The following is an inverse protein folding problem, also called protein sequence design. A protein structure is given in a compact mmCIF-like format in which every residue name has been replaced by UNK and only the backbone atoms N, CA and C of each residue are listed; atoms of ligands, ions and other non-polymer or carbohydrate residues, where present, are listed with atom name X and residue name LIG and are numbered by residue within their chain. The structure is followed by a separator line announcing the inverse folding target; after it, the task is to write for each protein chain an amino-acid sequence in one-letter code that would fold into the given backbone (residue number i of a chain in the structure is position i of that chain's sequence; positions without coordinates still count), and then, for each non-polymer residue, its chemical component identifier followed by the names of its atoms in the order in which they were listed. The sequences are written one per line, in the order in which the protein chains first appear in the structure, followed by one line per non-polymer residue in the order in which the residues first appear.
data_IF_230193488798
#
_entry.id   IF_230193488798
#
_cell.length_a   1.000
_cell.length_b   1.000
_cell.length_c   1.000
_cell.angle_alpha   90.00
_cell.angle_beta   90.00
_cell.angle_gamma   90.00
#
_symmetry.space_group_name_H-M   'P 1'
#
loop_
_entity.id
_entity.type
_entity.pdbx_description
1 polymer ?
#
# COMPACT_ATOMS: atom_id res chain seq x y z
N UNK A 1 5.93 15.84 -18.42
CA UNK A 1 7.35 15.43 -18.94
C UNK A 1 7.76 13.87 -18.15
N UNK A 2 7.09 13.27 -17.62
CA UNK A 2 7.53 11.99 -16.86
C UNK A 2 6.95 10.66 -18.11
N UNK A 3 6.03 11.35 -18.67
CA UNK A 3 5.93 10.53 -20.03
C UNK A 3 6.43 10.41 -21.36
N UNK A 4 7.67 11.58 -21.41
CA UNK A 4 8.08 11.43 -22.41
C UNK A 4 9.27 10.16 -22.07
N UNK A 5 9.70 10.83 -20.81
CA UNK A 5 11.06 10.02 -19.96
C UNK A 5 10.91 8.44 -20.11
N UNK A 6 9.47 8.04 -19.97
CA UNK A 6 9.16 6.43 -19.74
C UNK A 6 9.53 5.76 -21.03
N UNK A 7 9.10 6.40 -22.02
CA UNK A 7 9.28 6.02 -23.10
C UNK A 7 10.48 5.72 -24.00
N UNK A 8 11.37 6.30 -23.49
CA UNK A 8 13.27 6.45 -23.67
C UNK A 8 14.05 5.99 -22.92
N UNK A 9 13.41 5.01 -21.98
CA UNK A 9 14.26 4.18 -20.87
C UNK A 9 14.86 2.93 -21.55
N UNK A 10 15.85 2.54 -21.69
CA UNK A 10 16.83 1.22 -22.02
C UNK A 10 17.09 0.83 -20.68
N UNK A 11 16.60 -0.59 -20.51
CA UNK A 11 16.94 -1.04 -19.41
C UNK A 11 17.76 -2.58 -19.36
N UNK A 12 19.05 -2.65 -18.99
CA UNK A 12 19.76 -3.82 -19.03
C UNK A 12 19.85 -4.56 -17.70
N UNK A 13 20.23 -5.47 -17.24
CA UNK A 13 20.08 -6.28 -16.21
C UNK A 13 20.93 -5.98 -14.90
N UNK A 14 21.64 -4.75 -15.08
CA UNK A 14 22.05 -3.96 -14.02
C UNK A 14 21.55 -2.49 -13.47
N UNK A 15 21.11 -1.68 -15.29
CA UNK A 15 21.45 -0.65 -15.29
C UNK A 15 20.36 0.30 -15.76
N UNK A 16 19.30 1.04 -15.66
CA UNK A 16 18.24 1.82 -16.16
C UNK A 16 19.19 3.25 -16.54
N UNK A 17 18.81 3.43 -18.20
CA UNK A 17 19.69 4.77 -18.54
C UNK A 17 18.59 5.47 -19.68
N UNK A 18 18.98 6.72 -19.84
CA UNK A 18 17.54 7.57 -20.79
C UNK A 18 18.22 7.26 -21.96
N UNK A 19 17.27 8.14 -22.77
CA UNK A 19 17.93 7.72 -24.32
C UNK A 19 19.15 8.73 -24.46
N UNK A 20 19.47 9.41 -23.82
CA UNK A 20 21.36 9.59 -23.45
C UNK A 20 22.29 9.07 -23.26
N UNK A 21 22.02 7.77 -22.78
CA UNK A 21 22.44 7.00 -22.09
C UNK A 21 22.97 7.32 -20.53
N UNK A 22 22.54 8.25 -20.29
CA UNK A 22 22.94 8.79 -18.95
C UNK A 22 22.26 8.11 -17.84
N UNK A 23 22.85 7.55 -16.67
CA UNK A 23 22.57 6.21 -16.02
C UNK A 23 21.57 6.94 -14.89
N UNK A 24 20.44 6.10 -14.57
CA UNK A 24 19.11 6.75 -14.24
C UNK A 24 19.07 5.49 -12.29
N UNK A 25 19.75 4.51 -12.84
CA UNK A 25 19.90 3.68 -11.69
C UNK A 25 20.63 2.46 -11.83
N UNK A 26 21.26 2.18 -10.91
CA UNK A 26 21.49 0.99 -11.01
C UNK A 26 21.47 -0.59 -9.85
N UNK A 27 21.29 -1.63 -10.39
CA UNK A 27 21.14 -2.78 -9.64
C UNK A 27 21.81 -3.19 -8.59
N UNK A 28 21.90 -3.24 -7.30
CA UNK A 28 22.81 -3.22 -6.19
C UNK A 28 23.08 -4.80 -5.56
N UNK A 29 22.31 -5.89 -6.50
CA UNK A 29 21.84 -7.36 -5.94
C UNK A 29 20.87 -7.31 -5.52
N UNK A 30 20.11 -6.59 -5.01
CA UNK A 30 18.77 -6.70 -4.64
C UNK A 30 17.87 -5.89 -5.05
N UNK A 31 18.13 -4.78 -5.54
CA UNK A 31 17.12 -3.77 -6.19
C UNK A 31 17.83 -2.80 -7.01
N UNK A 32 16.88 -2.28 -7.57
CA UNK A 32 18.04 -0.87 -8.44
C UNK A 32 17.93 0.58 -7.68
N UNK A 33 19.04 1.13 -7.04
CA UNK A 33 19.38 2.34 -6.69
C UNK A 33 19.28 3.65 -7.70
N UNK A 34 18.89 4.16 -7.49
CA UNK A 34 18.72 5.54 -8.38
C UNK A 34 20.46 6.36 -8.02
N UNK A 35 20.93 7.17 -9.50
CA UNK A 35 22.08 6.80 -9.82
C UNK A 35 22.16 8.27 -9.06
N UNK A 36 24.04 8.79 -8.52
CA UNK A 36 23.66 10.15 -8.10
C UNK A 36 24.12 11.16 -9.32
N UNK A 37 24.47 10.41 -10.04
CA UNK A 37 24.77 11.23 -11.49
C UNK A 37 22.90 11.93 -12.54
N UNK A 38 21.85 11.18 -11.87
CA UNK A 38 20.47 11.49 -12.15
C UNK A 38 20.43 12.43 -11.67
N UNK A 39 20.29 12.57 -10.38
CA UNK A 39 20.07 13.69 -9.32
C UNK A 39 20.46 14.93 -9.63
N UNK A 40 21.74 14.94 -10.29
CA UNK A 40 22.44 16.48 -10.71
C UNK A 40 22.18 17.33 -11.57
N UNK A 41 21.17 16.32 -12.59
CA UNK A 41 21.12 16.74 -14.15
C UNK A 41 19.38 17.80 -13.90
N UNK A 42 18.24 17.06 -13.15
CA UNK A 42 16.88 17.86 -12.64
C UNK A 42 16.86 18.59 -11.90
N UNK A 43 16.41 19.64 -12.46
CA UNK A 43 16.37 20.83 -11.91
C UNK A 43 15.13 21.02 -10.93
N UNK A 44 15.83 21.27 -9.48
CA UNK A 44 14.75 21.91 -8.29
C UNK A 44 13.10 22.43 -8.76
N UNK A 45 12.75 21.56 -8.48
CA UNK A 45 11.44 22.56 -8.28
C UNK A 45 10.85 22.27 -6.61
N UNK A 46 11.53 23.23 -5.66
CA UNK A 46 10.94 23.11 -4.29
C UNK A 46 9.27 22.93 -4.31
N UNK A 47 8.82 22.14 -3.71
CA UNK A 47 7.48 22.37 -2.96
C UNK A 47 7.89 23.02 -1.75
N UNK A 48 6.95 24.12 -1.57
CA UNK A 48 7.01 25.24 -0.68
C UNK A 48 7.02 24.31 0.54
N UNK A 49 7.56 24.13 1.94
CA UNK A 49 7.51 23.79 2.86
C UNK A 49 6.01 24.61 3.39
N UNK A 50 4.51 23.78 3.48
CA UNK A 50 3.58 24.99 3.69
C UNK A 50 3.30 25.57 5.05
N UNK A 51 4.15 26.67 5.78
CA UNK A 51 3.72 27.22 6.77
C UNK A 51 2.76 28.46 6.53
N UNK A 52 2.12 28.58 5.77
CA UNK A 52 0.57 29.05 5.66
C UNK A 52 -0.62 28.58 6.41
N UNK A 53 -1.39 29.29 6.42
CA UNK A 53 -2.92 29.66 7.80
C UNK A 53 -3.35 28.49 6.45
N UNK A 54 -4.03 27.64 6.70
CA UNK A 54 -4.74 26.68 6.05
C UNK A 54 -6.01 27.50 5.09
N UNK A 55 -5.61 27.85 3.52
CA UNK A 55 -6.77 28.54 3.22
C UNK A 55 -7.87 27.18 2.32
N UNK A 56 -8.97 27.62 2.20
CA UNK A 56 -9.95 26.85 1.97
C UNK A 56 -9.18 25.87 0.66
N UNK A 57 -9.71 24.83 0.78
CA UNK A 57 -8.97 23.71 -0.48
C UNK A 57 -9.71 24.25 -1.55
N UNK A 58 -8.94 23.91 -2.69
CA UNK A 58 -9.57 24.33 -3.93
C UNK A 58 -9.73 23.51 -4.85
N UNK A 59 -10.81 23.55 -5.98
CA UNK A 59 -10.41 21.91 -6.94
C UNK A 59 -9.46 21.07 -6.68
N UNK A 60 -8.33 21.82 -7.45
CA UNK A 60 -7.10 21.22 -7.48
C UNK A 60 -5.81 20.88 -6.51
N UNK A 61 -7.02 21.27 -5.29
CA UNK A 61 -5.92 20.94 -3.86
C UNK A 61 -6.73 19.53 -3.74
N UNK A 62 -8.49 19.55 -4.18
CA UNK A 62 -8.77 18.27 -3.91
C UNK A 62 -8.28 16.77 -4.76
N UNK A 63 -8.33 17.81 -6.38
CA UNK A 63 -7.83 16.72 -7.08
C UNK A 63 -6.15 16.05 -6.58
N UNK A 64 -5.67 16.84 -6.25
CA UNK A 64 -4.27 16.26 -5.71
C UNK A 64 -4.35 15.70 -4.59
N UNK A 65 -5.30 16.12 -3.44
CA UNK A 65 -5.26 15.04 -2.43
C UNK A 65 -6.21 13.71 -2.80
N UNK A 66 -6.66 13.58 -4.27
CA UNK A 66 -7.42 12.43 -4.47
C UNK A 66 -6.72 11.58 -5.24
N UNK A 67 -5.27 11.90 -5.70
CA UNK A 67 -3.87 11.57 -6.23
C UNK A 67 -3.26 10.86 -5.30
N UNK A 68 -2.83 11.33 -4.20
CA UNK A 68 -1.90 11.35 -2.97
C UNK A 68 -2.63 10.03 -2.52
N UNK A 69 -3.70 9.94 -2.31
CA UNK A 69 -4.49 9.08 -1.21
C UNK A 69 -4.78 7.47 -2.55
N UNK A 70 -4.49 7.58 -3.54
CA UNK A 70 -4.38 6.52 -4.53
C UNK A 70 -6.28 5.93 -4.84
N UNK A 71 -7.10 7.12 -5.38
CA UNK A 71 -8.19 7.57 -5.98
C UNK A 71 -9.24 6.67 -4.81
N UNK A 72 -9.56 6.82 -3.36
CA UNK A 72 -10.25 6.24 -2.57
C UNK A 72 -11.68 6.82 -2.59
N UNK A 73 -12.59 5.92 -2.09
CA UNK A 73 -13.85 6.45 -1.82
C UNK A 73 -14.62 7.71 -1.76
N UNK A 74 -15.47 7.79 -2.43
CA UNK A 74 -16.23 9.26 -1.52
C UNK A 74 -15.86 9.47 -0.31
N UNK A 75 -17.00 8.35 0.51
CA UNK A 75 -17.10 8.57 1.76
C UNK A 75 -15.52 8.35 2.78
N UNK A 76 -14.42 8.32 2.07
CA UNK A 76 -12.82 8.47 2.70
C UNK A 76 -12.48 9.35 2.68
N UNK A 77 -12.64 10.25 1.02
CA UNK A 77 -12.57 11.73 0.77
C UNK A 77 -13.19 12.54 1.79
N UNK A 78 -14.73 12.11 2.41
CA UNK A 78 -15.09 13.01 3.40
C UNK A 78 -14.64 13.00 4.26
N UNK A 79 -14.50 11.64 5.14
CA UNK A 79 -14.30 11.50 6.21
C UNK A 79 -12.71 12.08 6.81
N UNK A 80 -11.73 12.21 5.35
CA UNK A 80 -9.84 12.98 5.72
C UNK A 80 -10.08 14.16 6.26
N UNK A 81 -10.87 15.24 6.07
CA UNK A 81 -11.44 16.28 6.78
C UNK A 81 -11.16 16.17 8.32
N UNK A 82 -11.80 15.84 8.54
CA UNK A 82 -12.13 15.38 9.71
C UNK A 82 -10.90 14.56 11.13
N UNK A 83 -9.94 13.69 9.90
CA UNK A 83 -9.49 12.51 10.16
C UNK A 83 -7.95 12.55 10.28
N UNK A 84 -7.71 13.45 9.51
CA UNK A 84 -6.19 13.77 8.61
C UNK A 84 -5.98 15.46 9.09
N UNK A 85 -4.56 15.71 10.01
CA UNK A 85 -3.94 16.63 10.42
C UNK A 85 -3.07 17.70 8.66
N UNK A 86 -3.88 19.01 8.74
CA UNK A 86 -3.21 19.38 7.30
C UNK A 86 -3.89 19.35 5.83
N UNK A 87 -5.09 18.60 6.69
CA UNK A 87 -6.48 19.24 5.49
C UNK A 87 -7.58 19.89 5.87
N UNK A 88 -8.10 21.03 5.58
CA UNK A 88 -9.23 21.78 5.81
C UNK A 88 -10.36 21.05 5.88
N UNK A 89 -11.10 21.48 6.85
CA UNK A 89 -12.52 20.82 7.49
C UNK A 89 -13.85 21.64 6.86
N UNK A 90 -13.63 22.40 5.94
CA UNK A 90 -14.73 23.47 5.25
C UNK A 90 -13.46 23.52 3.32
N UNK A 91 -14.14 22.54 2.95
CA UNK A 91 -13.09 23.03 1.45
C UNK A 91 -13.96 23.60 0.58
N UNK A 92 -14.26 24.57 0.18
CA UNK A 92 -14.84 25.92 -0.57
C UNK A 92 -15.41 25.01 -2.10
N UNK A 93 -14.73 23.73 -2.39
CA UNK A 93 -15.85 23.02 -3.30
C UNK A 93 -16.47 21.32 -2.71
N UNK A 94 -17.86 21.41 -2.83
CA UNK A 94 -18.33 20.40 -2.59
C UNK A 94 -17.39 18.90 -2.76
N UNK A 95 -17.26 18.12 -2.31
CA UNK A 95 -15.80 16.65 -2.63
C UNK A 95 -16.82 16.33 -3.35
N UNK A 96 -18.15 16.19 -3.60
CA UNK A 96 -19.08 15.05 -4.35
C UNK A 96 -18.96 15.87 -6.15
N UNK A 97 -18.52 17.12 -6.22
CA UNK A 97 -18.00 17.99 -7.38
C UNK A 97 -17.30 17.13 -8.08
N UNK A 98 -15.74 16.74 -7.14
CA UNK A 98 -14.59 16.23 -7.55
C UNK A 98 -14.72 14.21 -8.59
N UNK A 99 -15.73 14.03 -7.78
CA UNK A 99 -16.59 13.07 -8.11
C UNK A 99 -17.10 12.51 -9.52
N UNK A 100 -17.37 13.74 -10.30
CA UNK A 100 -17.78 14.10 -11.20
C UNK A 100 -17.57 14.88 -12.24
N UNK A 101 -16.21 15.16 -12.01
CA UNK A 101 -15.34 15.66 -13.14
C UNK A 101 -14.27 14.52 -13.29
N UNK A 102 -14.34 14.68 -14.64
CA UNK A 102 -14.29 13.26 -15.97
C UNK A 102 -12.91 12.79 -15.54
N UNK A 103 -11.68 13.33 -15.35
CA UNK A 103 -10.77 12.63 -15.09
C UNK A 103 -10.64 12.00 -13.57
N UNK A 104 -11.53 12.19 -12.83
CA UNK A 104 -11.95 11.62 -11.60
C UNK A 104 -12.42 10.32 -11.75
N UNK A 105 -13.58 10.63 -12.44
CA UNK A 105 -14.16 9.04 -13.26
C UNK A 105 -14.11 8.25 -13.70
N UNK A 106 -13.02 8.65 -14.98
CA UNK A 106 -12.00 7.75 -15.56
C UNK A 106 -11.03 7.01 -14.97
N UNK A 107 -10.41 7.98 -13.57
CA UNK A 107 -9.35 7.14 -13.23
C UNK A 107 -9.92 5.75 -12.24
N UNK A 108 -10.85 6.25 -11.35
CA UNK A 108 -11.67 5.54 -10.83
C UNK A 108 -12.26 4.16 -11.60
N UNK A 109 -13.17 4.46 -12.97
CA UNK A 109 -13.52 3.31 -13.78
C UNK A 109 -12.33 2.42 -14.26
N UNK A 110 -11.01 2.87 -14.37
CA UNK A 110 -9.43 2.46 -15.00
C UNK A 110 -8.96 1.45 -14.27
N UNK A 111 -9.18 2.01 -12.91
CA UNK A 111 -8.53 1.36 -11.44
C UNK A 111 -9.44 0.37 -10.75
N UNK A 112 -10.87 0.59 -10.85
CA UNK A 112 -11.45 -0.24 -10.03
C UNK A 112 -12.07 -1.34 -11.22
N UNK A 113 -12.01 -3.25 -10.89
CA UNK A 113 -12.46 -3.99 -11.36
C UNK A 113 -13.56 -3.87 -10.55
N UNK A 114 -14.67 -4.03 -11.40
CA UNK A 114 -16.70 -4.32 -10.91
C UNK A 114 -16.67 -6.16 -10.27
N UNK A 115 -16.34 -6.13 -9.34
CA UNK A 115 -16.66 -7.68 -8.89
C UNK A 115 -17.82 -7.41 -7.67
N UNK A 116 -18.96 -7.91 -8.20
CA UNK A 116 -20.13 -8.16 -7.25
C UNK A 116 -20.29 -8.10 -5.80
N UNK A 117 -20.02 -7.34 -4.89
CA UNK A 117 -19.90 -7.37 -3.27
C UNK A 117 -21.31 -8.65 -2.85
N UNK A 118 -20.03 -9.70 -2.27
CA UNK A 118 -21.19 -10.64 -1.72
C UNK A 118 -21.46 -10.55 -0.55
N UNK A 119 -22.53 -10.11 0.10
CA UNK A 119 -23.34 -9.97 1.84
C UNK A 119 -22.48 -10.30 2.71
N UNK A 120 -21.62 -9.91 3.55
CA UNK A 120 -20.71 -10.55 4.28
C UNK A 120 -21.40 -11.17 5.66
N UNK A 121 -22.28 -12.02 5.58
CA UNK A 121 -23.23 -12.95 6.60
C UNK A 121 -22.22 -13.16 7.69
N UNK A 122 -20.72 -13.38 7.28
CA UNK A 122 -20.06 -13.86 8.67
C UNK A 122 -20.19 -13.36 10.27
N UNK A 123 -20.27 -13.91 10.88
CA UNK A 123 -20.27 -13.12 12.43
C UNK A 123 -18.93 -12.86 12.93
N UNK A 124 -18.73 -12.00 13.19
CA UNK A 124 -17.63 -11.45 13.72
C UNK A 124 -16.94 -12.07 14.43
N UNK A 125 -16.23 -12.44 14.89
CA UNK A 125 -15.34 -12.63 15.76
C UNK A 125 -14.86 -11.68 17.07
N UNK A 126 -15.90 -11.90 17.64
CA UNK A 126 -16.28 -10.69 18.98
C UNK A 126 -15.08 -10.68 19.86
N UNK A 127 -14.17 -11.48 19.86
CA UNK A 127 -12.94 -11.52 21.08
C UNK A 127 -12.07 -9.93 21.04
N UNK A 128 -11.82 -9.12 21.59
CA UNK A 128 -11.61 -7.94 21.63
C UNK A 128 -9.74 -8.34 21.32
N UNK A 129 -9.27 -8.46 20.59
CA UNK A 129 -7.56 -8.18 20.29
C UNK A 129 -6.95 -7.19 19.94
N UNK A 130 -5.66 -7.15 20.81
CA UNK A 130 -5.23 -5.90 21.02
C UNK A 130 -4.00 -5.95 19.00
N UNK A 131 -3.56 -4.45 19.00
CA UNK A 131 -2.41 -4.35 18.13
C UNK A 131 -1.20 -5.43 17.63
N UNK A 132 -1.15 -6.36 16.65
CA UNK A 132 -0.16 -7.37 16.67
C UNK A 132 -0.49 -8.57 16.75
N UNK A 133 -1.27 -8.70 18.24
CA UNK A 133 -2.24 -9.83 18.89
C UNK A 133 -2.32 -10.91 17.69
N UNK A 134 -3.52 -10.57 16.83
CA UNK A 134 -3.76 -11.44 15.90
C UNK A 134 -3.66 -10.90 14.42
N UNK A 135 -3.14 -11.94 13.62
CA UNK A 135 -2.87 -11.47 11.45
C UNK A 135 -3.49 -12.04 11.60
N UNK A 136 -4.00 -12.00 9.84
CA UNK A 136 -4.17 -12.73 8.92
C UNK A 136 -3.56 -12.49 7.83
N UNK A 137 -3.31 -13.32 6.94
CA UNK A 137 -2.90 -13.04 5.78
C UNK A 137 -3.23 -14.01 4.56
N UNK A 138 -2.87 -13.53 3.34
CA UNK A 138 -3.44 -13.82 1.95
C UNK A 138 -2.56 -13.94 1.07
N UNK A 139 -2.16 -14.74 -0.14
CA UNK A 139 -1.23 -14.83 -1.16
C UNK A 139 -1.81 -14.08 -2.16
N UNK A 140 -1.54 -12.73 -2.93
CA UNK A 140 -2.17 -12.24 -4.46
C UNK A 140 -1.44 -14.00 -4.99
N UNK A 141 -2.27 -14.18 -6.04
CA UNK A 141 -2.04 -15.12 -7.02
C UNK A 141 -0.95 -14.59 -7.95
N UNK A 142 -0.24 -15.32 -8.55
CA UNK A 142 1.09 -15.12 -9.64
C UNK A 142 0.41 -14.18 -10.52
N UNK A 143 1.43 -12.82 -10.83
CA UNK A 143 1.16 -11.32 -11.66
C UNK A 143 1.65 -12.13 -12.96
N UNK A 144 0.81 -11.65 -14.35
CA UNK A 144 1.11 -11.58 -15.52
C UNK A 144 2.16 -10.95 -15.98
N UNK A 145 2.39 -9.96 -14.75
CA UNK A 145 4.01 -9.06 -15.12
C UNK A 145 5.03 -9.13 -14.18
N UNK A 146 5.69 -9.58 -14.40
CA UNK A 146 7.34 -9.40 -13.67
C UNK A 146 7.71 -7.93 -12.98
N UNK A 147 7.45 -7.93 -11.75
CA UNK A 147 7.80 -6.25 -11.28
C UNK A 147 9.78 -5.92 -11.62
N UNK A 148 9.54 -4.94 -11.74
CA UNK A 148 10.91 -4.30 -11.96
C UNK A 148 11.83 -5.05 -10.61
N UNK A 149 11.96 -5.50 -9.54
CA UNK A 149 12.72 -6.23 -8.64
C UNK A 149 12.19 -7.52 -9.01
N UNK A 150 11.69 -8.21 -10.30
CA UNK A 150 11.82 -9.74 -9.90
C UNK A 150 10.80 -10.37 -9.09
N UNK A 151 10.04 -9.89 -8.78
CA UNK A 151 8.95 -10.60 -8.23
C UNK A 151 7.59 -10.74 -9.15
N UNK A 152 6.84 -11.42 -9.10
CA UNK A 152 5.65 -12.44 -9.30
C UNK A 152 4.56 -12.74 -8.20
N UNK A 153 4.86 -12.72 -7.20
CA UNK A 153 3.58 -13.02 -5.83
C UNK A 153 3.72 -11.50 -4.99
N UNK A 154 2.81 -11.86 -4.40
CA UNK A 154 3.13 -10.83 -2.97
C UNK A 154 2.06 -11.50 -1.94
N UNK A 155 2.52 -11.20 -0.75
CA UNK A 155 1.55 -11.45 0.85
C UNK A 155 1.30 -10.36 1.11
N UNK A 156 -0.14 -10.38 1.47
CA UNK A 156 -0.79 -9.54 2.41
C UNK A 156 -1.14 -9.92 3.71
N UNK A 157 -0.20 -9.44 4.92
CA UNK A 157 -0.58 -9.09 6.21
C UNK A 157 -1.49 -8.14 6.46
N UNK A 158 -2.59 -8.60 7.24
CA UNK A 158 -3.28 -7.49 8.14
C UNK A 158 -3.51 -8.02 9.58
N UNK A 159 -3.59 -6.89 10.25
CA UNK A 159 -4.05 -6.96 11.69
C UNK A 159 -5.53 -6.89 12.27
N UNK A 160 -6.20 -7.59 13.13
CA UNK A 160 -7.62 -7.94 13.34
C UNK A 160 -7.84 -6.55 13.92
N UNK A 161 -7.09 -6.05 14.77
CA UNK A 161 -7.44 -4.86 15.95
C UNK A 161 -7.61 -3.53 15.13
N UNK A 162 -6.68 -3.11 14.47
CA UNK A 162 -6.20 -1.95 13.77
C UNK A 162 -6.71 -1.69 12.12
N UNK A 163 -6.87 -2.92 11.50
CA UNK A 163 -6.80 -3.32 10.14
C UNK A 163 -5.62 -2.68 9.33
N UNK A 164 -4.70 -2.73 10.44
CA UNK A 164 -3.06 -2.37 9.49
C UNK A 164 -2.82 -3.12 8.83
N UNK A 165 -1.95 -2.53 7.49
CA UNK A 165 -2.09 -3.65 6.00
C UNK A 165 -0.22 -3.74 6.17
N UNK A 166 0.19 -4.73 5.75
CA UNK A 166 1.78 -4.72 5.16
C UNK A 166 1.68 -5.56 4.15
N UNK A 167 2.54 -5.65 3.01
CA UNK A 167 3.12 -6.27 1.82
C UNK A 167 4.41 -6.62 1.41
N UNK A 168 4.18 -8.31 0.87
CA UNK A 168 5.93 -8.50 1.45
C UNK A 168 5.77 -8.89 -0.44
N UNK A 169 6.32 -8.39 -1.38
CA UNK A 169 6.78 -8.88 -2.85
C UNK A 169 7.44 -9.99 -2.31
N UNK A 170 7.46 -10.78 -3.66
CA UNK A 170 7.65 -12.28 -3.44
C UNK A 170 8.50 -12.24 -5.14
N UNK A 171 9.37 -13.32 -5.45
CA UNK A 171 9.97 -13.65 -6.14
C UNK A 171 9.35 -15.09 -6.77
N UNK A 172 9.47 -16.14 -5.85
CA UNK A 172 8.53 -17.21 -5.65
C UNK A 172 7.74 -17.80 -4.70
N UNK A 173 6.83 -17.77 -4.80
CA UNK A 173 5.45 -18.54 -3.56
C UNK A 173 6.62 -19.07 -2.33
N UNK A 174 7.64 -20.08 -2.52
CA UNK A 174 8.47 -20.61 -1.72
C UNK A 174 9.25 -19.82 -0.70
N UNK A 175 9.43 -18.37 -1.51
CA UNK A 175 10.39 -17.46 -0.78
C UNK A 175 9.68 -17.17 0.77
N UNK A 176 8.14 -16.71 0.87
CA UNK A 176 7.47 -17.26 1.37
C UNK A 176 8.21 -18.00 3.05
N UNK A 177 8.17 -18.49 2.61
CA UNK A 177 9.14 -19.73 3.62
C UNK A 177 10.10 -19.15 4.72
N UNK A 178 10.76 -18.35 4.01
CA UNK A 178 12.01 -17.34 4.71
C UNK A 178 11.73 -15.84 4.98
N UNK A 179 10.95 -15.03 4.41
CA UNK A 179 9.84 -13.83 4.78
C UNK A 179 9.44 -13.49 5.34
N UNK A 180 8.40 -14.61 5.63
CA UNK A 180 7.17 -14.55 6.65
C UNK A 180 7.89 -14.54 7.78
N UNK A 181 9.02 -15.92 8.30
CA UNK A 181 9.50 -15.80 9.97
C UNK A 181 10.49 -14.52 9.93
N UNK A 182 11.15 -13.88 8.68
CA UNK A 182 12.06 -13.07 8.64
C UNK A 182 11.10 -11.27 9.12
N UNK A 183 10.19 -11.52 8.67
CA UNK A 183 8.96 -10.48 8.92
C UNK A 183 8.61 -10.48 10.17
N UNK A 184 7.62 -11.03 10.84
CA UNK A 184 7.02 -11.33 11.74
C UNK A 184 8.14 -11.05 13.26
N UNK A 185 9.18 -11.67 13.01
CA UNK A 185 10.38 -11.40 13.96
C UNK A 185 10.90 -9.56 13.76
N UNK A 186 10.98 -9.43 12.72
CA UNK A 186 11.19 -7.77 12.41
C UNK A 186 9.67 -6.83 13.43
N UNK A 187 9.06 -7.23 12.91
CA UNK A 187 7.85 -6.51 13.50
C UNK A 187 7.57 -6.34 14.57
N UNK A 188 7.78 -7.23 15.21
CA UNK A 188 7.38 -7.92 17.05
C UNK A 188 8.48 -7.47 17.61
N UNK A 189 9.95 -7.20 17.21
CA UNK A 189 11.20 -6.34 17.51
C UNK A 189 10.89 -4.94 17.46
N UNK A 190 10.47 -4.32 16.47
CA UNK A 190 9.71 -2.98 16.27
C UNK A 190 9.03 -2.19 16.74
N UNK A 191 7.89 -3.16 17.35
CA UNK A 191 6.58 -2.76 17.72
C UNK A 191 6.64 -3.23 19.62
N UNK A 192 7.79 -4.08 19.56
CA UNK A 192 7.17 -4.64 21.02
C UNK A 192 6.76 -5.07 21.86
N UNK A 193 6.16 -5.80 20.71
CA UNK A 193 5.01 -6.92 20.99
C UNK A 193 5.10 -8.24 20.36
N UNK A 194 4.20 -9.04 20.81
CA UNK A 194 4.19 -10.67 19.68
C UNK A 194 2.63 -11.03 19.35
N UNK A 195 3.28 -11.79 18.30
CA UNK A 195 2.04 -12.25 17.40
C UNK A 195 1.72 -13.54 18.35
N UNK A 196 0.37 -13.53 18.57
CA UNK A 196 0.03 -14.96 19.33
C UNK A 196 -0.82 -15.75 18.34
N UNK A 197 -1.86 -15.34 17.17
CA UNK A 197 -2.52 -16.01 16.64
C UNK A 197 -2.18 -15.35 14.92
N UNK A 198 -1.74 -16.57 13.96
CA UNK A 198 -1.71 -16.02 12.40
C UNK A 198 -3.04 -16.97 11.79
N UNK A 199 -3.54 -16.42 11.24
CA UNK A 199 -4.82 -16.66 10.44
C UNK A 199 -3.92 -17.02 8.97
N UNK A 200 -4.25 -18.01 8.53
CA UNK A 200 -4.38 -18.01 6.46
C UNK A 200 -5.56 -18.55 5.89
N UNK A 201 -5.62 -18.72 4.66
CA UNK A 201 -6.30 -20.02 4.25
C UNK A 201 -5.65 -21.02 3.90
N UNK A 202 -6.10 -22.24 3.61
CA UNK A 202 -5.26 -23.42 3.27
C UNK A 202 -4.59 -23.62 2.06
N UNK A 203 -3.40 -22.23 2.03
CA UNK A 203 -2.32 -22.22 0.41
C UNK A 203 -1.52 -23.08 0.76
N UNK A 204 -1.10 -24.23 0.12
CA UNK A 204 0.32 -25.18 0.12
C UNK A 204 1.51 -24.27 0.93
N UNK A 205 1.64 -22.91 0.40
CA UNK A 205 2.83 -22.10 1.09
C UNK A 205 2.87 -21.75 2.13
N UNK A 206 1.37 -21.69 3.12
CA UNK A 206 1.71 -21.98 4.88
C UNK A 206 1.81 -23.51 5.36
N UNK A 207 1.73 -24.10 4.56
CA UNK A 207 2.10 -25.47 5.01
C UNK A 207 3.65 -26.24 5.08
N UNK A 208 3.81 -25.09 4.68
CA UNK A 208 5.94 -25.21 5.10
C UNK A 208 6.34 -25.72 6.65
N UNK A 209 7.14 -26.59 6.62
CA UNK A 209 8.02 -26.54 7.62
C UNK A 209 8.80 -25.97 8.10
N UNK A 210 9.20 -24.71 7.45
CA UNK A 210 9.77 -23.50 8.89
C UNK A 210 9.16 -23.08 9.06
N UNK A 211 7.78 -22.52 8.36
CA UNK A 211 7.22 -21.37 8.79
C UNK A 211 6.40 -22.28 9.97
N UNK A 212 5.82 -23.66 9.66
CA UNK A 212 5.06 -24.31 10.84
C UNK A 212 5.98 -24.66 12.15
N UNK A 213 7.16 -24.67 12.02
CA UNK A 213 8.78 -24.31 13.42
C UNK A 213 8.72 -23.30 13.63
N UNK A 214 9.02 -22.56 12.87
CA UNK A 214 8.76 -21.06 13.30
C UNK A 214 7.94 -20.34 14.52
N UNK A 215 6.71 -20.70 13.95
CA UNK A 215 5.10 -20.63 14.64
C UNK A 215 5.47 -21.06 16.14
N UNK A 216 5.44 -22.35 15.60
CA UNK A 216 5.19 -23.16 17.10
C UNK A 216 6.57 -23.28 18.23
N UNK A 217 7.84 -22.48 17.95
CA UNK A 217 8.76 -22.11 18.60
C UNK A 217 8.68 -20.66 19.14
N UNK A 218 7.58 -20.07 18.47
CA UNK A 218 7.15 -18.80 19.09
C UNK A 218 6.37 -18.39 20.00
N UNK A 219 5.63 -19.96 19.73
CA UNK A 219 4.48 -19.84 20.71
C UNK A 219 3.19 -19.24 19.88
N UNK A 220 2.83 -19.44 18.43
CA UNK A 220 2.36 -18.68 17.50
C UNK A 220 1.26 -19.50 17.29
N UNK A 221 -0.37 -19.31 17.63
CA UNK A 221 -1.05 -20.30 17.28
C UNK A 221 -1.48 -20.41 15.98
N UNK A 222 -1.02 -21.19 15.23
CA UNK A 222 -1.69 -21.08 13.36
C UNK A 222 -3.19 -21.37 13.21
N UNK A 223 -3.91 -20.67 12.60
CA UNK A 223 -5.72 -20.41 11.93
C UNK A 223 -5.60 -20.91 10.84
N UNK A 224 -6.28 -22.05 10.76
CA UNK A 224 -6.94 -21.83 9.28
C UNK A 224 -8.33 -22.23 8.77
N UNK A 225 -8.41 -22.00 7.31
CA UNK A 225 -10.18 -21.94 7.32
C UNK A 225 -10.60 -23.12 6.99
N UNK A 226 -11.46 -23.54 7.79
CA UNK A 226 -12.01 -24.78 7.44
C UNK A 226 -12.06 -25.31 6.18
N UNK A 227 -12.01 -25.92 5.43
CA UNK A 227 -12.50 -26.33 3.81
C UNK A 227 -13.64 -26.30 3.73
N UNK A 228 -14.14 -25.52 2.21
CA UNK A 228 -15.40 -24.91 1.94
C UNK A 228 -16.00 -23.75 2.79
N UNK A 229 -15.37 -23.23 3.62
CA UNK A 229 -15.74 -22.14 3.94
C UNK A 229 -14.75 -20.87 3.79
N UNK A 230 -14.98 -20.36 2.40
CA UNK A 230 -14.36 -19.03 1.66
C UNK A 230 -14.26 -17.72 2.84
N UNK A 231 -15.82 -17.92 2.88
CA UNK A 231 -16.22 -16.65 3.93
C UNK A 231 -15.25 -16.08 5.02
N UNK A 232 -14.37 -17.14 5.66
CA UNK A 232 -13.64 -16.73 6.94
C UNK A 232 -12.58 -16.31 6.87
N UNK A 233 -11.81 -15.83 5.65
CA UNK A 233 -10.53 -14.91 4.93
C UNK A 233 -10.64 -13.92 4.33
N UNK A 234 -12.50 -13.58 4.30
CA UNK A 234 -12.96 -12.38 3.79
C UNK A 234 -12.00 -10.94 4.48
N UNK A 235 -11.66 -11.09 5.37
CA UNK A 235 -10.90 -9.67 5.65
C UNK A 235 -9.32 -9.68 5.02
N UNK A 236 -8.67 -10.67 4.50
CA UNK A 236 -7.40 -10.60 3.88
C UNK A 236 -7.54 -10.72 2.48
N UNK A 237 -8.56 -11.42 1.73
CA UNK A 237 -9.03 -11.45 0.38
C UNK A 237 -9.53 -9.85 0.18
N UNK A 238 -9.92 -9.13 0.34
CA UNK A 238 -11.05 -7.49 0.52
C UNK A 238 -9.72 -6.90 0.88
N UNK A 239 -8.80 -7.16 1.47
CA UNK A 239 -7.36 -6.47 1.70
C UNK A 239 -6.38 -7.03 0.16
N UNK A 240 -6.41 -7.61 -0.63
CA UNK A 240 -5.93 -7.87 -1.39
C UNK A 240 -6.21 -7.02 -2.48
N UNK A 241 -7.52 -6.88 -2.68
CA UNK A 241 -8.21 -6.11 -3.40
C UNK A 241 -8.37 -4.53 -3.26
N UNK A 242 -8.70 -4.33 -2.03
CA UNK A 242 -8.32 -3.11 -1.53
C UNK A 242 -6.94 -2.32 -2.01
N UNK A 243 -5.78 -2.76 -1.82
CA UNK A 243 -4.35 -2.78 -1.82
C UNK A 243 -4.01 -2.68 -3.46
N UNK A 244 -4.71 -3.55 -4.06
CA UNK A 244 -4.55 -3.92 -5.81
C UNK A 244 -5.52 -2.86 -6.65
N UNK A 245 -6.23 -2.51 -6.21
CA UNK A 245 -7.28 -0.92 -6.94
C UNK A 245 -6.47 0.25 -6.92
N UNK A 246 -6.00 0.51 -5.83
CA UNK A 246 -5.08 1.53 -5.10
C UNK A 246 -3.77 1.55 -6.01
N UNK A 247 -3.14 0.21 -5.81
CA UNK A 247 -1.78 0.08 -6.30
C UNK A 247 -2.06 0.54 -8.24
N UNK A 248 -3.18 -0.14 -8.70
CA UNK A 248 -4.02 0.53 -10.41
C UNK A 248 -4.04 1.75 -10.40
N UNK A 249 -4.79 2.31 -9.24
CA UNK A 249 -4.50 4.11 -9.69
C UNK A 249 -3.29 4.81 -8.98
N UNK A 250 -2.51 4.48 -8.34
CA UNK A 250 -1.36 4.93 -8.12
C UNK A 250 -0.25 5.13 -9.79
N UNK A 251 -0.68 3.62 -10.02
CA UNK A 251 0.12 3.64 -11.61
C UNK A 251 0.24 4.40 -12.57
N UNK A 252 -1.52 4.49 -12.54
CA UNK A 252 -2.29 5.10 -13.77
C UNK A 252 -2.05 6.51 -13.49
N UNK A 253 -2.06 6.75 -12.67
CA UNK A 253 -2.39 8.11 -12.16
C UNK A 253 -0.44 8.86 -12.40
N UNK A 254 0.42 8.15 -12.04
CA UNK A 254 1.81 8.32 -11.94
C UNK A 254 2.45 7.83 -13.48
N UNK A 255 1.65 7.67 -14.41
CA UNK A 255 2.20 7.25 -15.57
C UNK A 255 2.92 6.17 -15.66
N UNK A 256 3.55 5.63 -15.12
CA UNK A 256 4.62 4.67 -14.63
C UNK A 256 3.67 2.78 -15.49
N UNK A 257 4.86 2.13 -15.72
CA UNK A 257 4.67 0.97 -16.27
C UNK A 257 4.28 0.06 -15.32
N UNK A 258 3.64 -1.33 -15.50
CA UNK A 258 2.77 -2.18 -14.80
C UNK A 258 3.79 -2.50 -14.26
N UNK A 259 4.93 -2.78 -14.99
CA UNK A 259 6.23 -3.58 -13.86
C UNK A 259 6.60 -2.75 -12.45
N UNK A 260 6.41 -1.61 -12.67
CA UNK A 260 6.45 -0.75 -11.23
C UNK A 260 5.40 -1.12 -10.13
N UNK A 261 4.79 -2.23 -10.30
CA UNK A 261 3.29 -2.79 -9.19
C UNK A 261 4.05 -3.20 -7.87
N UNK A 262 5.16 -3.78 -8.02
CA UNK A 262 5.83 -3.97 -6.33
C UNK A 262 5.95 -2.73 -5.47
N UNK A 263 6.33 -1.65 -6.66
CA UNK A 263 6.14 0.08 -5.37
C UNK A 263 5.03 -0.14 -5.07
N UNK A 264 4.20 -0.25 -5.94
CA UNK A 264 2.80 0.77 -6.46
C UNK A 264 2.03 0.26 -4.94
N UNK A 265 2.61 -1.49 -4.37
CA UNK A 265 1.38 -2.20 -3.85
C UNK A 265 2.26 -1.44 -2.26
N UNK A 266 3.04 -1.68 -2.33
CA UNK A 266 3.65 -1.24 -0.94
C UNK A 266 3.47 0.33 -0.62
N UNK A 267 3.54 1.33 -1.40
CA UNK A 267 2.68 2.29 -0.87
C UNK A 267 1.18 2.56 -1.02
N UNK A 268 0.60 1.73 -1.57
CA UNK A 268 -0.58 1.19 -1.43
C UNK A 268 -1.27 0.70 -0.28
N UNK A 269 -0.53 0.37 0.57
CA UNK A 269 -0.54 -0.43 1.88
C UNK A 269 -0.40 0.66 2.73
N UNK A 270 1.62 1.51 2.51
CA UNK A 270 1.39 2.77 3.20
C UNK A 270 0.10 3.94 3.65
N UNK A 271 -0.65 4.11 2.50
CA UNK A 271 -1.09 5.42 2.27
C UNK A 271 -2.53 4.27 2.75
N UNK A 272 -3.24 3.12 2.67
CA UNK A 272 -4.52 2.37 3.35
C UNK A 272 -4.35 2.89 4.62
N UNK A 273 -2.99 2.70 5.33
CA UNK A 273 -2.64 2.69 7.01
C UNK A 273 -3.40 4.42 7.06
N UNK A 274 -2.93 4.70 6.55
CA UNK A 274 -3.13 6.84 6.92
C UNK A 274 -4.35 7.30 6.68
N UNK A 275 -5.09 6.11 6.21
CA UNK A 275 -6.80 6.68 5.34
C UNK A 275 -7.74 6.56 6.76
N UNK A 276 -8.81 7.11 6.88
CA UNK A 276 -9.84 6.84 7.63
C UNK A 276 -10.61 5.21 6.88
N UNK A 277 -11.04 4.50 8.36
CA UNK A 277 -11.23 2.76 8.17
C UNK A 277 -12.57 2.88 8.69
N UNK A 278 -13.36 2.57 7.81
CA UNK A 278 -14.76 2.83 8.38
C UNK A 278 -14.85 1.43 9.62
N UNK A 279 -14.10 0.23 9.08
CA UNK A 279 -14.32 -1.20 10.08
C UNK A 279 -13.92 -0.56 11.68
N UNK A 280 -13.01 0.51 11.42
CA UNK A 280 -12.60 1.02 13.02
C UNK A 280 -13.72 1.43 13.74
N UNK A 281 -13.13 1.95 15.50
CA UNK A 281 -13.95 2.60 15.94
C UNK A 281 -13.82 4.06 15.40
N UNK A 282 -15.17 4.63 15.95
CA UNK A 282 -15.08 6.26 15.14
C UNK A 282 -14.38 6.39 13.45
N UNK A 283 -14.32 5.43 13.09
CA UNK A 283 -13.75 5.56 11.16
C UNK A 283 -12.34 5.48 11.36
N UNK A 284 -11.51 5.99 12.28
CA UNK A 284 -10.20 5.87 12.82
C UNK A 284 -9.05 5.39 11.53
N UNK A 285 -7.77 5.72 11.46
CA UNK A 285 -7.07 5.32 10.48
C UNK A 285 -5.97 4.25 11.25
N UNK A 286 -6.06 3.10 10.66
CA UNK A 286 -4.85 2.62 10.60
C UNK A 286 -3.55 2.55 11.99
N UNK A 287 -3.37 3.94 10.99
CA UNK A 287 -2.29 4.90 12.08
C UNK A 287 -2.71 5.45 13.56
N UNK A 288 -3.63 5.79 13.66
CA UNK A 288 -4.32 6.02 14.75
C UNK A 288 -4.57 5.41 15.79
N UNK A 289 -5.64 3.97 15.33
CA UNK A 289 -5.51 2.74 15.87
C UNK A 289 -4.06 2.14 16.77
N UNK A 290 -3.42 2.40 15.80
CA UNK A 290 -1.82 2.21 16.38
C UNK A 290 -0.81 2.85 17.20
N UNK A 291 -0.90 4.44 16.90
CA UNK A 291 0.32 4.97 17.11
C UNK A 291 -0.44 6.52 18.46
N UNK A 292 -2.07 6.41 18.61
CA UNK A 292 -3.03 7.43 19.15
C UNK A 292 -2.83 8.74 18.62
N UNK A 293 -2.03 8.69 17.72
CA UNK A 293 -2.00 10.32 16.75
C UNK A 293 -2.32 10.56 15.49
N UNK A 294 -3.33 11.85 15.09
CA UNK A 294 -3.83 11.28 13.70
C UNK A 294 -2.38 11.51 13.00
N UNK A 295 -2.65 10.78 11.38
CA UNK A 295 -1.73 11.15 10.43
C UNK A 295 -1.73 13.13 9.47
N UNK A 296 -0.50 13.30 9.36
CA UNK A 296 -0.81 14.17 8.94
C UNK A 296 -0.35 14.36 7.70
N UNK A 297 -1.05 15.38 6.52
CA UNK A 297 -0.83 15.26 5.29
C UNK A 297 0.08 15.63 4.57
N UNK A 298 1.16 15.86 5.23
CA UNK A 298 2.66 15.94 4.69
C UNK A 298 3.16 14.57 4.55
N UNK A 299 2.76 13.32 5.55
CA UNK A 299 3.05 12.20 4.98
C UNK A 299 2.24 11.75 3.38
N UNK A 300 1.74 11.95 2.74
CA UNK A 300 1.08 12.01 1.56
C UNK A 300 1.81 12.60 0.57
N UNK A 301 2.77 11.90 -0.38
CA UNK A 301 3.26 12.35 -1.48
C UNK A 301 2.60 11.58 -2.51
N UNK A 302 2.51 12.43 -3.67
CA UNK A 302 2.44 11.67 -5.20
C UNK A 302 3.13 10.63 -5.17
N UNK A 303 3.01 9.37 -5.70
CA UNK A 303 3.68 7.94 -6.24
C UNK A 303 4.16 8.32 -7.51
N UNK A 304 5.69 8.47 -7.72
CA UNK A 304 5.88 8.51 -9.27
C UNK A 304 6.68 9.48 -9.27
N UNK A 305 6.80 10.87 -8.25
CA UNK A 305 7.28 12.07 -8.09
C UNK A 305 8.80 12.00 -7.93
N UNK A 306 9.76 12.71 -8.64
CA UNK A 306 10.92 12.46 -8.63
C UNK A 306 11.23 13.24 -6.96
N UNK A 307 11.92 12.51 -6.44
CA UNK A 307 12.58 12.78 -5.06
C UNK A 307 14.32 12.87 -5.30
N UNK A 308 14.93 14.05 -3.92
CA UNK A 308 16.03 14.82 -4.28
C UNK A 308 16.40 13.93 -2.65
N UNK A 309 17.62 12.78 -3.11
CA UNK A 309 18.02 12.26 -1.72
C UNK A 309 19.37 12.88 -2.31
N UNK A 310 19.84 13.44 -0.82
CA UNK A 310 20.92 14.06 -0.26
C UNK A 310 22.25 12.83 0.52
N UNK A 311 22.54 11.97 -0.33
CA UNK A 311 23.96 11.01 -0.08
C UNK A 311 25.01 12.16 0.62
N UNK A 312 25.07 11.51 2.02
CA UNK A 312 26.38 12.22 2.68
C UNK A 312 27.21 11.22 2.64
#
# INVERSE_FOLDING_TARGET
QLSKLIGALKMSDNEITDEHDHRIAKHDGQQYVICDDFLAHTALHEYPAMTASPSPLSIEDLKLLFRQTGAPGQGTMLALADRMDGVEKRPTVDIRTLYKHHSVVELVARSRQIAKSFKNTGKLDKRCYIFLEKLCSDTAHELEYESLGGHHYWELIKDYHSNWYWVIPLKNIRDLAHELPAFLERIQNTCGKSVRVYKTDCHPGYTNKLIQQYLAVNGITYETNTPYTSQQNGRAESGIRVIRNKARALLINAHLPVQAWNFAITEAARITNLLPCTANPGSLSPYEMVTGQRPHRSQLLVFGSIAWVKTH
#
